data_IF_411538322058
#
_entry.id   IF_411538322058
#
_cell.length_a   1.000
_cell.length_b   1.000
_cell.length_c   1.000
_cell.angle_alpha   90.00
_cell.angle_beta   90.00
_cell.angle_gamma   90.00
#
_symmetry.space_group_name_H-M   'P 1'
#
loop_
_entity.id
_entity.type
_entity.pdbx_description
1 polymer ?
#
# COMPACT_ATOMS: atom_id res chain seq x y z
N UNK A 1 -5.64 -39.09 13.93
CA UNK A 1 -6.41 -37.96 13.24
C UNK A 1 -5.27 -37.36 12.21
N UNK A 2 -5.26 -37.53 11.32
CA UNK A 2 -4.68 -36.80 10.32
C UNK A 2 -5.42 -35.94 9.87
N UNK A 3 -5.31 -34.41 10.52
CA UNK A 3 -6.27 -33.13 9.88
C UNK A 3 -5.51 -32.75 8.74
N UNK A 4 -5.83 -32.88 7.67
CA UNK A 4 -5.50 -32.17 6.11
C UNK A 4 -5.95 -30.66 6.52
N UNK A 5 -4.61 -30.42 6.28
CA UNK A 5 -4.28 -29.01 6.16
C UNK A 5 -4.65 -28.45 4.54
N UNK A 6 -6.16 -28.23 4.36
CA UNK A 6 -7.00 -27.67 3.46
C UNK A 6 -5.83 -26.07 2.79
N UNK A 7 -5.88 -26.54 1.63
CA UNK A 7 -4.99 -25.33 0.79
C UNK A 7 -5.87 -24.43 0.78
N UNK A 8 -5.80 -23.51 1.59
CA UNK A 8 -6.69 -22.27 1.42
C UNK A 8 -7.42 -21.91 0.19
N UNK A 9 -8.35 -21.94 -0.10
CA UNK A 9 -9.16 -21.30 -1.54
C UNK A 9 -9.04 -19.88 -1.67
N UNK A 10 -9.31 -19.36 -0.69
CA UNK A 10 -9.05 -17.81 -1.02
C UNK A 10 -8.17 -17.00 0.10
N UNK A 11 -7.98 -15.66 -0.76
CA UNK A 11 -6.89 -14.67 0.49
C UNK A 11 -7.48 -14.47 1.56
N UNK A 12 -8.51 -14.36 2.16
CA UNK A 12 -9.00 -14.11 3.40
C UNK A 12 -9.19 -15.35 4.21
N UNK A 13 -8.88 -16.96 3.89
CA UNK A 13 -8.78 -17.89 4.61
C UNK A 13 -7.26 -18.20 4.47
N UNK A 14 -6.71 -17.78 3.31
CA UNK A 14 -5.12 -17.62 3.72
C UNK A 14 -4.73 -16.74 5.00
N UNK A 15 -5.21 -16.02 4.97
CA UNK A 15 -4.59 -14.33 5.85
C UNK A 15 -5.27 -15.22 7.45
N UNK A 16 -6.34 -15.75 7.48
CA UNK A 16 -6.31 -16.67 9.38
C UNK A 16 -6.18 -17.59 9.26
N UNK A 17 -5.67 -18.59 8.01
CA UNK A 17 -4.44 -19.44 8.69
C UNK A 17 -3.03 -18.73 8.94
N UNK A 18 -2.54 -17.56 8.27
CA UNK A 18 -1.49 -16.85 8.84
C UNK A 18 -1.05 -16.17 10.11
N UNK A 19 -2.17 -15.79 10.50
CA UNK A 19 -2.60 -15.08 11.88
C UNK A 19 -2.37 -16.18 12.90
N UNK A 20 -3.20 -17.37 12.56
CA UNK A 20 -2.99 -18.40 13.84
C UNK A 20 -1.79 -18.91 13.70
N UNK A 21 -0.75 -19.08 12.59
CA UNK A 21 0.70 -20.21 12.18
C UNK A 21 1.59 -19.01 13.29
N UNK A 22 1.13 -17.15 12.77
CA UNK A 22 2.05 -16.55 13.29
C UNK A 22 1.72 -16.06 14.84
N UNK A 23 1.38 -16.46 15.37
CA UNK A 23 0.64 -16.80 16.77
C UNK A 23 1.49 -18.38 17.82
N UNK A 24 1.62 -19.16 16.50
CA UNK A 24 2.12 -20.52 17.04
C UNK A 24 3.63 -20.48 17.23
N UNK A 25 4.46 -20.56 18.66
CA UNK A 25 5.09 -20.22 19.07
C UNK A 25 6.73 -21.69 18.12
N UNK A 26 5.78 -22.56 18.35
CA UNK A 26 6.16 -24.38 18.06
C UNK A 26 6.65 -24.17 16.53
N UNK A 27 6.02 -23.18 15.69
CA UNK A 27 5.58 -22.94 13.92
C UNK A 27 6.80 -22.07 13.94
N UNK A 28 6.52 -20.70 14.60
CA UNK A 28 8.19 -19.68 14.55
C UNK A 28 8.92 -20.31 14.61
N UNK A 29 9.34 -20.99 15.48
CA UNK A 29 10.63 -21.98 15.74
C UNK A 29 11.07 -22.90 14.66
N UNK A 30 9.93 -23.09 14.28
CA UNK A 30 10.48 -24.46 12.67
C UNK A 30 10.89 -23.57 11.59
N UNK A 31 10.07 -22.34 11.15
CA UNK A 31 10.74 -21.51 10.25
C UNK A 31 11.56 -21.18 10.63
N UNK A 32 11.89 -20.15 11.75
CA UNK A 32 13.45 -19.95 11.90
C UNK A 32 14.51 -20.63 11.82
N UNK A 33 13.84 -21.78 12.16
CA UNK A 33 15.44 -22.73 11.84
C UNK A 33 15.35 -23.17 10.70
N UNK A 34 14.46 -23.50 9.57
CA UNK A 34 14.72 -23.60 7.75
C UNK A 34 14.44 -24.56 7.93
N UNK A 35 13.13 -25.04 8.90
CA UNK A 35 12.53 -26.67 8.50
C UNK A 35 11.66 -26.44 7.56
N UNK A 36 11.99 -27.48 6.36
CA UNK A 36 11.43 -27.51 4.85
C UNK A 36 9.91 -27.19 4.92
N UNK A 37 9.20 -27.98 5.40
CA UNK A 37 7.58 -27.90 5.74
C UNK A 37 7.10 -26.64 6.22
N UNK A 38 7.42 -26.00 6.95
CA UNK A 38 7.17 -25.07 7.40
C UNK A 38 7.22 -24.17 6.73
N UNK A 39 8.72 -23.96 5.78
CA UNK A 39 8.69 -22.68 4.82
C UNK A 39 7.79 -23.01 3.43
N UNK A 40 7.71 -24.10 3.56
CA UNK A 40 6.72 -24.49 2.09
C UNK A 40 5.32 -24.06 2.37
N UNK A 41 4.61 -24.35 3.80
CA UNK A 41 3.51 -23.82 4.06
C UNK A 41 3.18 -22.70 4.23
N UNK A 42 4.55 -21.67 4.56
CA UNK A 42 4.35 -20.69 4.82
C UNK A 42 4.63 -19.45 3.41
N UNK A 43 5.25 -20.30 2.15
CA UNK A 43 5.73 -19.76 1.08
C UNK A 43 4.24 -19.87 0.36
N UNK A 44 3.38 -20.90 0.47
CA UNK A 44 2.34 -21.59 -0.17
C UNK A 44 0.87 -20.66 0.58
N UNK A 45 0.91 -20.02 1.56
CA UNK A 45 0.17 -19.39 2.02
C UNK A 45 -0.14 -17.69 1.25
N UNK A 46 1.61 -17.40 1.42
CA UNK A 46 2.08 -16.29 0.84
C UNK A 46 1.77 -16.72 -0.96
N UNK A 47 1.78 -17.18 -1.71
CA UNK A 47 1.83 -17.13 -2.55
C UNK A 47 0.01 -17.46 -3.22
N UNK A 48 -0.70 -18.14 -1.82
CA UNK A 48 -2.01 -17.53 -2.40
C UNK A 48 -2.75 -15.94 -2.30
N UNK A 49 -1.95 -15.46 -1.50
CA UNK A 49 -2.33 -14.00 -1.24
C UNK A 49 -1.65 -13.23 -2.20
N UNK A 50 -0.54 -13.56 -2.85
CA UNK A 50 0.30 -13.10 -4.13
C UNK A 50 -0.26 -13.53 -5.44
N UNK A 51 -1.47 -14.55 -5.30
CA UNK A 51 -2.14 -15.01 -6.63
C UNK A 51 -3.64 -14.50 -6.61
N UNK A 52 -3.82 -13.86 -5.17
CA UNK A 52 -5.23 -13.20 -5.35
C UNK A 52 -5.57 -11.86 -4.27
N UNK A 53 -4.47 -11.81 -3.56
CA UNK A 53 -4.54 -10.25 -2.89
C UNK A 53 -4.41 -8.88 -3.55
N UNK A 54 -5.14 -8.17 -3.16
CA UNK A 54 -5.04 -6.77 -3.65
C UNK A 54 -3.88 -6.54 -3.88
N UNK A 55 -3.51 -5.76 -5.04
CA UNK A 55 -2.47 -5.05 -5.56
C UNK A 55 -1.84 -3.79 -4.29
N UNK A 56 -2.54 -3.56 -3.87
CA UNK A 56 -2.70 -2.25 -2.99
C UNK A 56 -2.69 -2.91 -1.30
N UNK A 57 -2.71 -4.01 -1.22
CA UNK A 57 -2.22 -4.87 -0.22
C UNK A 57 -1.38 -5.13 0.00
N UNK A 58 -0.69 -5.52 -0.90
CA UNK A 58 0.88 -6.05 -1.22
C UNK A 58 1.54 -4.78 -1.53
N UNK A 59 1.32 -3.54 -2.08
CA UNK A 59 2.28 -2.01 -2.12
C UNK A 59 2.15 -1.99 -0.36
N UNK A 60 1.05 -1.96 0.35
CA UNK A 60 0.84 -1.11 1.84
C UNK A 60 1.94 -2.27 2.36
N UNK A 61 1.99 -3.15 2.27
CA UNK A 61 2.94 -4.20 3.20
C UNK A 61 4.35 -4.25 2.12
N UNK A 62 4.96 -3.13 1.09
CA UNK A 62 6.29 -3.54 0.64
C UNK A 62 6.31 -4.42 -0.29
N UNK A 63 5.68 -5.27 -0.70
CA UNK A 63 5.45 -6.35 -1.28
C UNK A 63 5.46 -6.17 -2.95
N UNK A 64 7.00 -6.39 -2.86
CA UNK A 64 7.33 -6.27 -4.69
C UNK A 64 6.78 -7.77 -5.39
N UNK A 65 5.74 -7.30 -6.17
CA UNK A 65 5.61 -8.93 -7.24
C UNK A 65 6.17 -9.17 -8.18
N UNK A 66 6.41 -10.11 -8.22
CA UNK A 66 7.12 -10.64 -9.64
C UNK A 66 7.70 -12.15 -9.75
N UNK A 67 8.15 -12.51 -10.90
CA UNK A 67 9.06 -13.70 -10.31
C UNK A 67 10.37 -13.15 -9.68
N UNK A 68 10.92 -14.57 -9.31
CA UNK A 68 12.32 -14.14 -8.06
C UNK A 68 13.23 -14.14 -8.58
N UNK A 69 13.35 -13.46 -9.76
CA UNK A 69 14.33 -12.71 -10.86
C UNK A 69 13.97 -11.64 -11.38
N UNK A 70 13.00 -11.38 -11.26
CA UNK A 70 12.15 -10.20 -12.55
C UNK A 70 10.92 -9.75 -11.48
N UNK A 71 11.27 -8.36 -11.14
CA UNK A 71 10.15 -7.71 -10.00
C UNK A 71 9.32 -7.19 -11.14
N UNK A 72 7.83 -7.47 -10.79
CA UNK A 72 6.67 -5.94 -11.43
C UNK A 72 7.10 -5.20 -11.29
N UNK A 73 6.90 -4.19 -12.02
CA UNK A 73 7.10 -2.68 -12.53
C UNK A 73 6.65 -1.96 -11.51
N UNK A 74 4.78 -2.33 -11.86
CA UNK A 74 4.05 -1.88 -11.36
C UNK A 74 3.72 -1.73 -9.43
N UNK A 75 3.91 -3.04 -9.53
CA UNK A 75 3.97 -3.53 -7.52
C UNK A 75 5.17 -3.02 -7.07
N UNK A 76 6.43 -2.64 -7.70
CA UNK A 76 7.46 -1.46 -7.52
C UNK A 76 7.01 -0.51 -6.99
N UNK A 77 6.29 0.43 -8.08
CA UNK A 77 6.03 1.46 -7.80
C UNK A 77 5.04 1.87 -7.48
N UNK A 78 3.94 1.03 -6.84
CA UNK A 78 3.12 0.85 -5.83
C UNK A 78 3.55 0.82 -4.55
N UNK A 79 4.73 -0.05 -4.50
CA UNK A 79 4.73 -0.33 -2.82
C UNK A 79 5.97 0.70 -2.59
N UNK A 80 6.91 1.52 -3.56
CA UNK A 80 7.93 2.79 -3.33
C UNK A 80 6.90 3.80 -2.76
N UNK A 81 5.81 3.94 -3.43
CA UNK A 81 5.02 5.47 -3.46
C UNK A 81 4.04 5.20 -1.80
N UNK A 82 3.89 4.00 -1.54
CA UNK A 82 3.11 3.58 -0.30
C UNK A 82 4.51 3.94 0.59
N UNK A 83 5.71 3.78 0.78
CA UNK A 83 6.77 3.86 1.57
C UNK A 83 6.76 5.24 1.48
N UNK A 84 7.12 5.99 0.63
CA UNK A 84 7.52 7.85 0.33
C UNK A 84 6.01 8.22 1.15
N UNK A 85 4.52 8.10 0.57
CA UNK A 85 3.91 8.58 1.41
C UNK A 85 3.95 8.48 2.61
N UNK A 86 4.46 7.28 3.07
CA UNK A 86 4.37 7.01 4.84
C UNK A 86 5.45 8.25 5.55
N UNK A 87 6.61 7.99 4.61
CA UNK A 87 7.80 9.01 4.89
C UNK A 87 7.12 10.19 5.23
N UNK A 88 6.38 11.07 4.23
CA UNK A 88 5.66 12.32 4.35
C UNK A 88 4.52 12.22 5.97
N UNK A 89 4.67 11.31 6.59
CA UNK A 89 3.17 11.27 7.79
C UNK A 89 2.00 11.10 7.05
N UNK A 90 1.62 10.66 6.00
CA UNK A 90 0.55 10.23 5.72
C UNK A 90 0.45 8.95 6.32
N UNK A 91 -1.36 8.55 7.08
CA UNK A 91 -1.99 7.90 7.77
C UNK A 91 -1.90 6.23 6.77
N UNK A 92 -1.86 5.02 7.25
CA UNK A 92 -2.05 4.24 6.25
C UNK A 92 -3.34 3.83 5.50
N UNK A 93 -4.24 4.69 5.93
CA UNK A 93 -5.68 4.87 5.45
C UNK A 93 -5.71 5.21 4.06
N UNK A 94 -4.94 6.76 4.48
CA UNK A 94 -4.84 7.82 3.43
C UNK A 94 -3.72 7.44 2.73
N UNK A 95 -2.99 6.32 2.57
CA UNK A 95 -2.01 5.79 1.54
C UNK A 95 -2.83 4.79 1.23
N UNK A 96 -3.17 3.92 1.74
CA UNK A 96 -4.57 2.97 0.85
C UNK A 96 -5.73 3.67 0.02
N UNK A 97 -6.10 4.47 0.01
CA UNK A 97 -7.41 5.51 -0.79
C UNK A 97 -6.52 5.90 -1.82
N UNK A 98 -5.03 6.21 -1.48
CA UNK A 98 -4.27 6.82 -2.47
C UNK A 98 -3.60 5.99 -3.48
N UNK A 99 -3.50 4.55 -3.27
CA UNK A 99 -3.34 3.96 -3.71
C UNK A 99 -4.34 3.24 -4.81
N UNK A 100 -5.26 2.84 -4.18
CA UNK A 100 -6.77 2.73 -4.65
C UNK A 100 -6.94 3.14 -5.89
N UNK A 101 -6.82 4.89 -5.91
CA UNK A 101 -7.23 5.51 -6.79
C UNK A 101 -8.95 5.52 -6.62
N UNK A 102 -9.48 5.96 -4.77
CA UNK A 102 -10.46 5.86 -4.13
C UNK A 102 -10.92 7.70 -4.56
N UNK A 103 -10.92 8.25 -5.37
CA UNK A 103 -11.11 9.35 -5.52
C UNK A 103 -11.74 10.41 -4.35
N UNK A 104 -11.55 11.37 -4.48
CA UNK A 104 -12.26 12.24 -3.38
C UNK A 104 -13.63 12.60 -3.62
N UNK A 105 -14.27 13.34 -2.82
CA UNK A 105 -15.58 13.53 -3.05
C UNK A 105 -15.85 14.81 -4.06
N UNK A 106 -16.65 15.78 -4.84
CA UNK A 106 -16.04 16.68 -5.41
C UNK A 106 -15.63 17.76 -5.00
N UNK A 107 -16.60 18.08 -3.77
CA UNK A 107 -16.19 18.72 -2.52
C UNK A 107 -14.93 18.87 -2.18
N UNK A 108 -14.65 17.66 -1.82
CA UNK A 108 -13.16 17.68 -0.91
C UNK A 108 -11.77 18.04 -2.28
N UNK A 109 -12.55 17.64 -3.56
CA UNK A 109 -11.50 18.03 -4.70
C UNK A 109 -11.38 19.51 -4.88
N UNK A 110 -12.69 20.20 -4.88
CA UNK A 110 -12.78 21.77 -5.21
C UNK A 110 -11.80 22.28 -3.42
N UNK A 111 -12.25 22.30 -2.54
CA UNK A 111 -11.28 22.57 -1.24
C UNK A 111 -9.80 21.96 -1.01
N UNK A 112 -9.51 21.44 -1.88
CA UNK A 112 -8.07 20.86 -1.91
C UNK A 112 -7.76 22.11 -3.12
N UNK A 113 -8.84 21.78 -4.13
CA UNK A 113 -7.85 22.66 -5.40
C UNK A 113 -7.69 24.12 -5.03
N UNK A 114 -8.62 24.66 -4.48
CA UNK A 114 -8.91 25.49 -3.52
C UNK A 114 -7.60 26.27 -3.00
N UNK A 115 -7.51 25.64 -2.21
CA UNK A 115 -6.69 25.70 -0.80
C UNK A 115 -5.18 25.08 -1.97
N UNK A 116 -4.51 24.74 -2.81
CA UNK A 116 -3.21 24.64 -3.46
C UNK A 116 -3.38 25.62 -4.56
N UNK A 117 -4.70 26.42 -4.69
CA UNK A 117 -4.36 27.66 -5.79
C UNK A 117 -4.16 28.90 -5.00
N UNK A 118 -4.62 29.04 -3.74
CA UNK A 118 -4.24 30.06 -2.82
C UNK A 118 -2.83 30.02 -2.32
N UNK A 119 -2.41 28.64 -1.63
CA UNK A 119 -0.90 28.54 -1.21
C UNK A 119 0.14 28.64 -2.68
N UNK A 120 -0.13 28.42 -3.57
CA UNK A 120 0.44 28.63 -4.44
C UNK A 120 0.90 29.72 -4.96
N UNK A 121 0.11 31.09 -4.69
CA UNK A 121 -0.71 32.39 -4.76
C UNK A 121 -0.07 33.30 -3.58
N UNK A 122 0.30 32.13 -2.33
CA UNK A 122 1.20 32.96 -1.55
C UNK A 122 2.28 32.96 -1.97
N UNK A 123 3.41 34.27 -1.52
CA UNK A 123 4.60 34.46 -2.18
C UNK A 123 5.57 33.49 -1.02
N UNK A 124 5.16 33.72 0.41
CA UNK A 124 5.28 33.04 1.65
C UNK A 124 5.66 31.60 1.67
N UNK A 125 4.32 31.00 1.72
CA UNK A 125 4.28 29.78 1.25
C UNK A 125 5.28 29.29 0.01
N UNK A 126 5.07 29.70 -0.98
CA UNK A 126 5.59 29.37 -2.28
C UNK A 126 7.50 29.10 -2.33
N UNK A 127 7.88 30.23 -2.02
CA UNK A 127 9.18 30.23 -1.09
C UNK A 127 9.64 29.44 -0.36
N UNK A 128 8.76 28.97 0.84
CA UNK A 128 8.83 27.74 1.80
C UNK A 128 9.00 26.21 0.90
N UNK A 129 7.91 26.31 0.06
CA UNK A 129 8.52 24.90 -0.48
C UNK A 129 9.37 25.05 -1.48
N UNK A 130 9.33 25.88 -2.33
CA UNK A 130 11.00 25.49 -3.17
C UNK A 130 12.36 25.70 -2.42
N UNK A 131 12.16 26.37 -0.94
CA UNK A 131 13.59 26.04 -0.08
C UNK A 131 13.39 24.58 0.40
N UNK A 132 12.70 23.76 -0.24
CA UNK A 132 12.34 21.92 0.75
C UNK A 132 12.08 21.82 1.93
N UNK A 133 11.27 23.04 2.39
CA UNK A 133 10.53 22.93 3.67
C UNK A 133 9.56 21.95 3.98
N UNK A 134 10.01 20.49 5.05
CA UNK A 134 9.55 19.73 5.48
C UNK A 134 7.96 19.99 5.43
N UNK A 135 7.42 20.89 5.55
CA UNK A 135 5.76 20.97 5.98
C UNK A 135 5.23 21.63 5.07
N UNK A 136 6.02 22.86 4.29
CA UNK A 136 5.23 22.85 2.95
C UNK A 136 5.01 21.78 1.72
N UNK A 137 6.58 21.05 1.58
CA UNK A 137 6.74 20.11 0.49
C UNK A 137 5.40 19.13 1.44
N UNK A 138 5.40 18.19 2.28
CA UNK A 138 4.27 17.36 2.76
C UNK A 138 2.97 17.96 2.65
N UNK A 139 2.37 19.17 2.65
CA UNK A 139 1.00 19.88 2.08
C UNK A 139 0.86 19.72 0.77
N UNK A 140 1.85 20.30 -0.22
CA UNK A 140 1.68 20.50 -1.30
C UNK A 140 2.03 19.05 -2.26
N UNK A 141 2.35 17.84 -1.52
CA UNK A 141 2.41 16.65 -2.03
C UNK A 141 1.23 15.74 -1.50
N UNK A 142 0.34 16.48 -0.18
CA UNK A 142 -0.80 16.12 0.13
C UNK A 142 -2.02 16.07 -0.68
N UNK A 143 -1.96 17.79 -1.33
CA UNK A 143 -2.76 18.44 -2.14
C UNK A 143 -2.78 17.42 -3.36
N UNK A 144 -1.56 17.39 -4.14
CA UNK A 144 -0.88 16.73 -5.60
C UNK A 144 -1.90 15.18 -5.39
N UNK A 145 -1.44 14.79 -4.60
CA UNK A 145 -2.08 13.12 -4.46
C UNK A 145 -3.66 13.47 -4.21
N UNK A 146 -4.45 13.83 -3.57
CA UNK A 146 -5.37 14.05 -3.63
C UNK A 146 -5.98 14.49 -4.98
N UNK A 147 -5.75 15.58 -5.55
CA UNK A 147 -5.80 16.33 -7.14
C UNK A 147 -5.70 15.12 -7.95
N UNK A 148 -4.74 13.72 -7.73
CA UNK A 148 -4.23 13.32 -8.86
C UNK A 148 -5.41 12.07 -8.78
N UNK A 149 -5.82 11.37 -7.85
CA UNK A 149 -6.38 10.11 -7.53
C UNK A 149 -8.41 11.10 -8.02
N UNK A 150 -8.36 12.50 -8.48
CA UNK A 150 -8.95 13.13 -8.97
C UNK A 150 -10.78 12.43 -8.04
N UNK A 151 -11.97 12.67 -8.76
CA UNK A 151 -13.01 12.81 -8.06
C UNK A 151 -13.84 11.29 -8.30
N UNK A 152 -14.50 10.85 -6.99
CA UNK A 152 -14.96 9.34 -7.08
C UNK A 152 -15.63 9.25 -8.20
N UNK A 153 -15.52 8.15 -8.90
CA UNK A 153 -16.48 7.60 -10.38
C UNK A 153 -16.12 8.72 -11.37
N UNK A 154 -15.44 9.25 -11.51
CA UNK A 154 -14.96 9.87 -12.70
C UNK A 154 -13.52 9.29 -13.10
N UNK A 155 -13.50 8.41 -14.16
CA UNK A 155 -12.51 7.20 -14.42
C UNK A 155 -11.77 8.36 -15.76
N UNK A 156 -10.52 9.02 -14.88
CA UNK A 156 -9.43 9.53 -15.57
C UNK A 156 -9.46 8.85 -16.59
N UNK A 157 -9.63 8.42 -18.22
CA UNK A 157 -8.66 7.92 -18.84
C UNK A 157 -7.68 8.53 -18.76
N UNK A 158 -6.76 7.24 -19.40
CA UNK A 158 -5.59 8.02 -19.93
C UNK A 158 -5.39 8.52 -21.06
#
# INVERSE_FOLDING_TARGET
>A
MTDQTQTPATPAEARAQIDVLSSNVEFGSKLLSGDVAATQQWNDLHGVLGKGGDEIENAMNGVILGADTIPDGDSKRLAEGASWMRSLGLSDGVVREALEGAGVTKEEYRMVSDWRTRHMNDPAFSKRFLAGDAEAVRLMTTANVVLSNGIKGERKGF
#
